data_IF_719728892404
#
_entry.id   IF_719728892404
#
_cell.length_a   1.000
_cell.length_b   1.000
_cell.length_c   1.000
_cell.angle_alpha   90.00
_cell.angle_beta   90.00
_cell.angle_gamma   90.00
#
_symmetry.space_group_name_H-M   'P 1'
#
loop_
_entity.id
_entity.type
_entity.pdbx_description
1 polymer ?
#
# COMPACT_ATOMS: atom_id res chain seq x y z
N UNK A 1 23.33 -6.90 42.47
CA UNK A 1 22.92 -5.71 41.40
C UNK A 1 23.60 -4.36 41.23
N UNK A 2 24.91 -3.91 41.56
CA UNK A 2 25.96 -2.60 41.47
C UNK A 2 24.98 -1.53 40.95
N UNK A 3 24.26 -0.40 41.68
CA UNK A 3 23.57 0.71 41.04
C UNK A 3 24.98 1.56 40.83
N UNK A 4 25.30 1.78 39.07
CA UNK A 4 26.36 2.69 39.10
C UNK A 4 25.81 3.82 38.34
N UNK A 5 26.75 5.02 38.71
CA UNK A 5 26.88 6.84 38.51
C UNK A 5 26.03 6.67 37.59
N UNK A 6 25.47 6.27 36.51
CA UNK A 6 24.71 6.42 35.65
C UNK A 6 23.18 7.33 35.75
N UNK A 7 22.35 6.81 36.96
CA UNK A 7 21.17 7.86 37.41
C UNK A 7 21.24 9.50 37.98
N UNK A 8 23.12 9.68 37.98
CA UNK A 8 23.09 10.97 38.44
C UNK A 8 23.09 12.14 37.70
N UNK A 9 23.71 11.65 36.18
CA UNK A 9 24.25 12.91 35.38
C UNK A 9 23.42 13.60 34.38
N UNK A 10 21.74 13.78 35.01
CA UNK A 10 21.22 14.51 34.35
C UNK A 10 21.54 15.43 33.04
N UNK A 11 20.97 15.00 31.77
CA UNK A 11 20.24 15.82 30.81
C UNK A 11 19.61 15.15 30.06
N UNK A 12 18.40 14.47 30.53
CA UNK A 12 17.65 13.68 29.21
C UNK A 12 16.86 14.04 27.89
N UNK A 13 17.35 14.40 27.12
CA UNK A 13 16.99 15.34 26.21
C UNK A 13 16.16 14.23 25.19
N UNK A 14 15.63 13.17 25.73
CA UNK A 14 15.08 11.90 25.52
C UNK A 14 13.86 12.24 24.47
N UNK A 15 13.14 11.59 23.48
CA UNK A 15 12.23 12.42 23.26
C UNK A 15 11.01 11.67 24.11
N UNK A 16 9.41 12.49 24.60
CA UNK A 16 9.11 11.74 25.40
C UNK A 16 8.15 10.47 24.64
N UNK A 17 7.85 9.44 25.41
CA UNK A 17 7.37 7.97 24.98
C UNK A 17 5.84 8.36 25.57
N UNK A 18 4.74 7.27 25.25
CA UNK A 18 3.25 7.60 25.71
C UNK A 18 3.20 7.24 26.96
N UNK A 19 4.77 6.31 28.09
CA UNK A 19 4.33 5.85 29.11
C UNK A 19 4.81 6.72 30.30
N UNK A 20 5.89 8.11 29.86
CA UNK A 20 6.48 8.97 30.31
C UNK A 20 6.35 10.17 30.80
N UNK A 21 5.19 10.78 30.66
CA UNK A 21 4.07 11.63 31.00
C UNK A 21 2.75 11.08 31.33
N UNK A 22 2.08 12.08 32.09
CA UNK A 22 0.92 12.33 33.30
C UNK A 22 -0.49 12.08 32.45
N UNK A 23 -1.52 12.53 33.10
CA UNK A 23 -2.87 11.63 32.24
C UNK A 23 -3.18 12.48 30.95
N UNK A 24 -2.67 13.69 30.84
CA UNK A 24 -3.26 14.69 30.35
C UNK A 24 -1.79 14.32 28.59
N UNK A 25 -1.27 13.94 28.71
CA UNK A 25 0.01 13.50 27.94
C UNK A 25 -0.78 12.64 27.15
N UNK A 26 -0.80 12.73 25.88
CA UNK A 26 -1.55 11.67 24.37
C UNK A 26 -0.25 11.65 23.79
N UNK A 27 -0.06 10.61 23.45
CA UNK A 27 0.78 10.77 21.99
C UNK A 27 0.11 9.08 21.47
N UNK A 28 -0.09 9.37 20.18
CA UNK A 28 -0.77 8.22 19.21
C UNK A 28 0.59 7.49 18.27
N UNK A 29 -0.14 5.98 18.26
CA UNK A 29 1.00 5.34 17.40
C UNK A 29 0.85 5.24 15.93
N UNK A 30 0.99 6.12 15.57
CA UNK A 30 0.40 6.18 14.00
C UNK A 30 -0.57 5.18 13.11
N UNK A 31 -1.25 4.83 13.88
CA UNK A 31 -2.49 3.62 13.74
C UNK A 31 -3.31 4.38 11.84
N UNK A 32 -3.65 5.87 11.69
CA UNK A 32 -3.71 6.29 10.28
C UNK A 32 -2.93 6.40 9.45
N UNK A 33 -1.58 5.47 9.31
CA UNK A 33 -0.94 5.44 8.55
C UNK A 33 -0.61 3.64 7.66
N UNK A 34 -0.54 3.71 6.31
CA UNK A 34 -0.76 2.30 5.76
C UNK A 34 0.77 1.43 6.16
N UNK A 35 0.56 0.70 6.36
CA UNK A 35 2.16 -0.15 6.61
C UNK A 35 2.99 -0.26 5.55
N UNK A 36 4.11 0.93 5.81
CA UNK A 36 4.93 1.58 4.90
C UNK A 36 4.61 2.56 3.76
N UNK A 37 3.56 2.98 4.26
CA UNK A 37 2.45 3.87 3.31
C UNK A 37 2.15 5.19 3.86
N UNK A 38 1.58 6.24 2.88
CA UNK A 38 1.36 7.29 3.38
C UNK A 38 0.07 7.53 4.63
N UNK A 39 0.38 8.47 5.54
CA UNK A 39 -0.63 9.13 6.50
C UNK A 39 -1.98 9.16 5.55
N UNK A 40 -2.96 8.10 6.06
CA UNK A 40 -4.46 8.46 5.89
C UNK A 40 -5.18 9.05 6.44
N UNK A 41 -4.79 9.01 7.90
CA UNK A 41 -5.43 9.64 8.53
C UNK A 41 -6.77 9.01 9.65
N UNK A 42 -7.27 9.71 10.88
CA UNK A 42 -8.10 8.75 11.60
C UNK A 42 -9.39 8.35 10.77
N UNK A 43 -9.20 7.35 11.27
CA UNK A 43 -10.56 6.54 10.59
C UNK A 43 -12.14 7.15 11.07
N UNK A 44 -12.37 8.66 11.81
CA UNK A 44 -13.46 9.03 12.13
C UNK A 44 -13.04 10.03 13.01
N UNK A 45 -13.97 10.77 13.86
CA UNK A 45 -13.87 11.84 14.14
C UNK A 45 -14.33 11.89 15.89
N UNK A 46 -13.71 12.86 16.63
CA UNK A 46 -13.72 13.47 17.91
C UNK A 46 -15.27 14.35 18.25
N UNK A 47 -16.37 14.12 18.89
CA UNK A 47 -17.68 14.74 18.80
C UNK A 47 -16.96 15.72 20.30
N UNK A 48 -18.37 16.78 20.04
CA UNK A 48 -17.87 17.86 21.26
C UNK A 48 -18.06 17.19 22.91
N UNK A 49 -18.76 16.53 22.88
CA UNK A 49 -18.56 16.15 24.51
C UNK A 49 -17.17 15.08 24.67
N UNK A 50 -16.59 14.35 23.71
CA UNK A 50 -15.48 13.64 24.39
C UNK A 50 -15.59 12.60 23.49
N UNK A 51 -17.06 11.93 23.06
CA UNK A 51 -16.79 10.52 22.68
C UNK A 51 -16.47 10.84 21.05
N UNK A 52 -15.98 9.31 20.14
CA UNK A 52 -15.57 9.48 19.41
C UNK A 52 -16.86 8.16 18.45
N UNK A 53 -17.03 9.06 16.82
CA UNK A 53 -17.73 8.63 15.91
C UNK A 53 -16.71 7.91 15.08
N UNK A 54 -17.09 6.39 14.77
CA UNK A 54 -16.32 5.92 12.99
C UNK A 54 -16.90 6.67 11.84
N UNK A 55 -16.35 6.20 11.16
CA UNK A 55 -16.52 6.59 9.55
C UNK A 55 -15.86 5.66 8.47
N UNK A 56 -17.05 4.88 8.75
CA UNK A 56 -16.93 3.66 7.88
C UNK A 56 -16.52 3.47 5.85
N UNK A 57 -16.75 5.14 5.79
CA UNK A 57 -15.76 5.40 4.18
C UNK A 57 -14.28 5.14 4.39
N UNK A 58 -14.04 5.75 5.38
CA UNK A 58 -12.19 5.70 6.01
C UNK A 58 -11.46 4.51 7.07
N UNK A 59 -12.40 3.62 6.72
CA UNK A 59 -11.80 2.49 7.83
C UNK A 59 -11.21 1.38 6.77
N UNK A 60 -10.33 1.09 6.73
CA UNK A 60 -9.09 0.28 5.86
C UNK A 60 -10.09 -1.31 5.82
N UNK A 61 -10.00 -1.33 4.67
CA UNK A 61 -10.44 -2.90 4.47
C UNK A 61 -9.40 -3.88 4.02
N UNK A 62 -9.03 -5.18 4.13
CA UNK A 62 -8.03 -5.49 3.47
C UNK A 62 -9.29 -7.08 2.90
N UNK A 63 -9.03 -6.42 1.51
CA UNK A 63 -10.09 -7.66 0.46
C UNK A 63 -9.85 -9.26 -0.04
N UNK A 64 -9.30 -10.21 0.88
CA UNK A 64 -9.38 -11.69 0.24
C UNK A 64 -10.41 -11.97 -0.65
N UNK A 65 -9.46 -12.72 -1.42
CA UNK A 65 -10.01 -13.79 -2.50
C UNK A 65 -10.95 -14.69 -1.55
N UNK A 66 -11.89 -15.35 -1.85
CA UNK A 66 -12.54 -16.20 -1.35
C UNK A 66 -11.93 -17.59 -0.83
N UNK A 67 -11.79 -18.23 -0.16
CA UNK A 67 -10.85 -19.01 0.19
C UNK A 67 -10.90 -20.69 -0.79
N UNK A 68 -12.10 -20.87 -1.27
CA UNK A 68 -12.15 -21.99 -2.48
C UNK A 68 -11.23 -21.66 -3.55
N UNK A 69 -10.76 -20.48 -3.95
CA UNK A 69 -9.89 -19.88 -5.03
C UNK A 69 -8.41 -19.90 -4.87
N UNK A 70 -8.18 -19.27 -2.90
CA UNK A 70 -6.84 -19.91 -2.58
C UNK A 70 -6.16 -21.29 -2.28
N UNK A 71 -7.24 -22.30 -1.73
CA UNK A 71 -7.06 -23.54 -1.76
C UNK A 71 -6.84 -23.89 -3.00
N UNK A 72 -7.16 -24.04 -4.39
CA UNK A 72 -7.68 -24.47 -5.73
C UNK A 72 -6.28 -23.98 -6.29
N UNK A 73 -5.19 -22.95 -5.41
CA UNK A 73 -4.38 -21.92 -6.48
C UNK A 73 -3.33 -22.88 -6.44
N UNK A 74 -2.45 -23.19 -7.48
CA UNK A 74 -1.08 -23.60 -7.18
C UNK A 74 0.29 -22.91 -6.54
N UNK A 75 -0.40 -21.61 -6.97
CA UNK A 75 0.86 -20.43 -6.68
C UNK A 75 1.07 -20.95 -4.75
N UNK A 76 2.38 -20.81 -4.80
CA UNK A 76 2.99 -20.88 -3.49
C UNK A 76 4.18 -19.46 -3.13
N UNK A 77 4.36 -19.70 -1.99
CA UNK A 77 5.31 -17.81 -1.46
C UNK A 77 6.58 -17.98 -2.15
N UNK A 78 7.20 -19.83 -2.81
CA UNK A 78 8.48 -20.07 -3.51
C UNK A 78 7.91 -20.31 -4.32
N UNK A 79 9.42 -20.63 -5.03
CA UNK A 79 9.43 -20.69 -6.62
C UNK A 79 10.63 -21.90 -6.27
N UNK A 80 10.71 -23.08 -7.19
CA UNK A 80 11.82 -24.11 -7.18
C UNK A 80 12.89 -23.56 -7.55
N UNK A 81 14.04 -23.86 -6.92
CA UNK A 81 15.26 -22.78 -7.85
C UNK A 81 15.92 -23.56 -9.05
N UNK A 82 14.92 -24.82 -9.21
CA UNK A 82 15.30 -25.23 -11.13
C UNK A 82 14.57 -24.99 -12.01
N UNK A 83 13.43 -23.91 -11.51
CA UNK A 83 12.67 -23.27 -12.20
C UNK A 83 13.22 -22.35 -13.19
N UNK A 84 13.35 -22.50 -14.61
CA UNK A 84 13.86 -21.47 -15.46
C UNK A 84 13.00 -21.15 -16.49
N UNK A 85 12.90 -19.71 -17.28
CA UNK A 85 12.02 -19.52 -17.85
C UNK A 85 12.58 -20.07 -19.28
N UNK A 86 11.67 -20.52 -20.05
CA UNK A 86 12.22 -20.96 -21.86
C UNK A 86 11.84 -19.31 -22.02
N UNK A 87 13.08 -19.41 -23.36
CA UNK A 87 13.77 -17.89 -24.38
C UNK A 87 12.39 -17.47 -24.78
N UNK A 88 11.49 -17.92 -24.98
CA UNK A 88 10.08 -17.21 -25.41
C UNK A 88 9.31 -16.83 -24.02
N UNK A 89 9.24 -17.22 -23.31
CA UNK A 89 8.52 -16.84 -21.74
C UNK A 89 9.49 -15.80 -20.85
N UNK A 90 10.78 -15.42 -21.17
CA UNK A 90 11.86 -14.53 -20.79
C UNK A 90 10.89 -12.75 -20.86
N UNK A 91 10.64 -13.66 -21.97
CA UNK A 91 9.80 -12.12 -22.12
C UNK A 91 10.45 -10.59 -22.42
N UNK A 92 11.35 -10.39 -22.89
CA UNK A 92 12.48 -9.38 -22.45
C UNK A 92 12.07 -8.11 -22.85
N UNK A 93 11.22 -8.12 -23.64
CA UNK A 93 10.26 -6.50 -24.14
C UNK A 93 9.58 -5.73 -22.47
N UNK A 94 9.24 -7.06 -21.76
CA UNK A 94 8.23 -6.30 -20.81
C UNK A 94 9.06 -6.38 -19.26
N UNK A 95 10.59 -6.02 -19.60
CA UNK A 95 11.76 -5.80 -18.14
C UNK A 95 11.59 -4.59 -18.08
N UNK A 96 11.55 -4.34 -16.21
CA UNK A 96 11.43 -2.66 -16.03
C UNK A 96 10.73 -1.94 -16.71
N UNK A 97 11.08 -0.77 -16.88
CA UNK A 97 10.20 0.74 -17.01
C UNK A 97 9.62 0.45 -19.02
N UNK A 98 9.99 -0.31 -19.39
CA UNK A 98 9.74 -0.37 -20.88
C UNK A 98 8.23 -1.43 -20.64
N UNK A 99 8.05 -2.38 -19.88
CA UNK A 99 6.73 -2.97 -19.27
C UNK A 99 5.75 -1.95 -19.56
N UNK A 100 6.05 -0.94 -18.57
CA UNK A 100 4.74 -0.02 -18.15
C UNK A 100 4.32 0.92 -19.80
N UNK A 101 4.87 0.68 -21.01
CA UNK A 101 4.35 1.57 -21.76
C UNK A 101 3.09 0.88 -22.83
N UNK A 102 2.63 1.76 -22.80
CA UNK A 102 0.76 1.74 -23.05
C UNK A 102 0.84 0.44 -24.65
N UNK A 103 1.93 1.16 -25.34
CA UNK A 103 2.53 0.06 -27.08
C UNK A 103 2.31 -1.67 -26.26
N UNK A 104 3.44 -1.65 -25.46
CA UNK A 104 3.78 -2.86 -24.80
C UNK A 104 2.56 -4.05 -23.80
N UNK A 105 1.47 -3.03 -23.50
CA UNK A 105 0.47 -3.15 -23.16
C UNK A 105 -0.46 -3.86 -24.00
N UNK A 106 -1.00 -3.01 -24.82
CA UNK A 106 -1.63 -3.27 -26.10
C UNK A 106 -1.23 -5.01 -26.90
N UNK A 107 0.02 -5.20 -26.87
CA UNK A 107 0.95 -6.25 -27.59
C UNK A 107 0.54 -7.58 -26.99
N UNK A 108 -0.03 -7.49 -25.45
CA UNK A 108 -0.52 -8.59 -24.56
C UNK A 108 -1.68 -8.80 -24.63
N UNK A 109 -2.62 -7.33 -25.00
CA UNK A 109 -4.06 -8.27 -25.28
C UNK A 109 -4.87 -8.97 -26.38
N UNK A 110 -5.53 -9.55 -26.41
CA UNK A 110 -6.43 -10.62 -27.64
C UNK A 110 -7.13 -9.27 -28.19
N UNK A 111 -7.10 -10.17 -29.54
CA UNK A 111 -8.30 -9.47 -30.60
C UNK A 111 -9.27 -8.37 -30.15
N UNK A 112 -10.18 -9.24 -29.31
CA UNK A 112 -11.47 -8.32 -28.83
C UNK A 112 -10.91 -7.44 -27.58
N UNK A 113 -10.32 -7.93 -26.40
CA UNK A 113 -10.15 -7.21 -25.65
C UNK A 113 -9.28 -5.88 -26.34
N UNK A 114 -8.30 -6.44 -27.74
CA UNK A 114 -7.87 -4.51 -28.13
C UNK A 114 -8.78 -4.29 -28.59
N UNK A 115 -10.18 -4.26 -29.86
CA UNK A 115 -11.39 -4.13 -30.14
C UNK A 115 -12.08 -2.88 -29.00
N UNK A 116 -12.27 -3.81 -27.93
CA UNK A 116 -12.94 -3.33 -26.99
C UNK A 116 -12.04 -1.68 -26.07
N UNK A 117 -11.01 -2.33 -25.90
CA UNK A 117 -10.02 -0.83 -25.34
C UNK A 117 -10.12 0.38 -26.28
N UNK A 118 -9.85 0.21 -27.83
CA UNK A 118 -10.26 1.19 -28.94
C UNK A 118 -11.74 1.40 -28.93
N UNK A 119 -12.47 1.21 -28.16
CA UNK A 119 -13.95 1.26 -28.36
C UNK A 119 -14.01 2.15 -27.59
N UNK A 120 -13.82 1.78 -26.58
CA UNK A 120 -13.53 2.91 -24.51
C UNK A 120 -12.55 4.25 -25.33
N UNK A 121 -11.63 4.29 -25.87
CA UNK A 121 -10.99 5.16 -26.47
C UNK A 121 -11.64 5.98 -27.31
N UNK A 122 -12.23 5.51 -27.78
CA UNK A 122 -13.05 6.32 -28.81
C UNK A 122 -14.13 7.06 -28.44
N UNK A 123 -14.45 6.33 -27.25
CA UNK A 123 -15.94 6.98 -26.25
C UNK A 123 -15.62 8.20 -25.23
N UNK A 124 -14.28 8.19 -24.66
CA UNK A 124 -13.55 9.05 -24.21
C UNK A 124 -13.41 10.60 -25.05
N UNK A 125 -13.50 11.53 -23.86
CA UNK A 125 -12.95 13.27 -24.82
C UNK A 125 -11.81 12.95 -25.12
N UNK A 126 -11.52 13.95 -25.67
CA UNK A 126 -10.11 14.19 -25.65
C UNK A 126 -8.91 14.66 -25.13
N UNK A 127 -8.04 14.36 -24.63
CA UNK A 127 -7.19 14.61 -23.50
C UNK A 127 -7.15 16.60 -24.11
N UNK A 128 -7.09 16.91 -22.68
CA UNK A 128 -6.86 18.50 -22.65
C UNK A 128 -5.27 18.78 -23.75
N UNK A 129 -5.28 19.68 -23.99
CA UNK A 129 -4.01 20.23 -24.50
C UNK A 129 -2.95 20.52 -23.28
N UNK A 130 -2.10 19.98 -23.12
CA UNK A 130 -0.76 20.54 -22.34
C UNK A 130 -0.63 22.05 -22.19
N UNK A 131 -1.15 22.43 -21.00
CA UNK A 131 -1.15 23.74 -20.78
C UNK A 131 0.62 24.00 -20.13
N UNK A 132 0.68 24.55 -21.68
CA UNK A 132 2.20 25.44 -22.09
C UNK A 132 2.73 26.35 -20.86
#
# INVERSE_FOLDING_TARGET
MRGSLTALSKASRRPLTAKMANKDYYKGNRQGALPGGPMTGPPGRHTKRGNYIIDDTKVRVFVSPPPAILDASPLRPYVVRTAELTEKEERKDLRGWKALKGRNYLRLLSSEQREEARAIARSLPPLPAPEV
#
